data_IF_406650122142
#
_entry.id   IF_406650122142
#
_cell.length_a   1.000
_cell.length_b   1.000
_cell.length_c   1.000
_cell.angle_alpha   90.00
_cell.angle_beta   90.00
_cell.angle_gamma   90.00
#
_symmetry.space_group_name_H-M   'P 1'
#
loop_
_entity.id
_entity.type
_entity.pdbx_description
1 polymer ?
#
# COMPACT_ATOMS: atom_id res chain seq x y z
N UNK A 1 30.97 -25.47 30.06
CA UNK A 1 30.70 -24.22 28.63
C UNK A 1 30.64 -22.76 29.86
N UNK A 2 31.52 -22.07 29.51
CA UNK A 2 31.80 -20.84 30.57
C UNK A 2 30.58 -19.85 30.08
N UNK A 3 30.24 -19.78 31.09
CA UNK A 3 28.96 -18.39 31.20
C UNK A 3 29.08 -17.56 30.36
N UNK A 4 30.34 -16.70 30.20
CA UNK A 4 30.95 -15.73 29.31
C UNK A 4 30.85 -16.01 28.34
N UNK A 5 31.31 -17.12 27.65
CA UNK A 5 31.06 -17.78 26.37
C UNK A 5 29.72 -17.71 25.93
N UNK A 6 28.57 -18.24 26.59
CA UNK A 6 27.07 -18.58 26.38
C UNK A 6 26.56 -17.04 26.14
N UNK A 7 26.94 -15.97 27.10
CA UNK A 7 26.19 -14.67 27.09
C UNK A 7 26.70 -13.75 25.47
N UNK A 8 27.99 -14.27 25.42
CA UNK A 8 28.73 -13.38 23.51
C UNK A 8 27.53 -14.67 23.07
N UNK A 9 27.08 -15.37 22.64
CA UNK A 9 26.64 -16.94 21.54
C UNK A 9 25.33 -15.84 21.50
N UNK A 10 24.56 -15.70 22.70
CA UNK A 10 23.38 -15.31 22.73
C UNK A 10 22.98 -13.78 22.03
N UNK A 11 23.91 -12.78 22.62
CA UNK A 11 23.93 -11.62 22.65
C UNK A 11 24.17 -11.37 20.33
N UNK A 12 25.08 -11.88 19.60
CA UNK A 12 25.33 -12.15 18.70
C UNK A 12 23.99 -12.63 17.98
N UNK A 13 23.64 -13.27 18.45
CA UNK A 13 22.49 -14.07 17.72
C UNK A 13 21.11 -12.97 17.65
N UNK A 14 20.69 -12.74 18.94
CA UNK A 14 20.14 -11.49 19.31
C UNK A 14 20.53 -10.09 18.08
N UNK A 15 21.55 -9.88 18.11
CA UNK A 15 21.60 -8.71 16.98
C UNK A 15 22.15 -9.22 15.73
N UNK A 16 22.44 -10.56 15.34
CA UNK A 16 21.93 -10.95 14.28
C UNK A 16 20.23 -10.93 13.88
N UNK A 17 19.64 -11.36 14.70
CA UNK A 17 18.01 -10.98 14.17
C UNK A 17 17.94 -10.22 14.50
N UNK A 18 18.21 -8.94 14.61
CA UNK A 18 18.02 -7.48 15.37
C UNK A 18 17.94 -7.00 13.39
N UNK A 19 19.49 -6.72 13.03
CA UNK A 19 19.45 -6.41 12.21
C UNK A 19 18.99 -7.39 10.70
N UNK A 20 18.58 -8.39 10.72
CA UNK A 20 18.01 -9.46 9.86
C UNK A 20 16.46 -8.83 8.95
N UNK A 21 15.73 -7.65 9.88
CA UNK A 21 14.53 -6.96 10.08
C UNK A 21 14.36 -6.53 8.66
N UNK A 22 13.90 -6.91 7.42
CA UNK A 22 13.66 -5.34 6.20
C UNK A 22 13.28 -3.93 6.69
N UNK A 23 13.66 -3.16 6.40
CA UNK A 23 13.95 -1.74 6.92
C UNK A 23 12.68 -1.79 6.05
N UNK A 24 11.36 -1.22 5.94
CA UNK A 24 10.22 -1.31 5.21
C UNK A 24 10.66 0.33 5.38
N UNK A 25 11.71 1.01 4.19
CA UNK A 25 11.63 2.24 3.31
C UNK A 25 10.24 2.70 2.54
N UNK A 26 9.22 2.50 3.06
CA UNK A 26 7.63 2.86 1.90
C UNK A 26 6.76 3.27 3.01
N UNK A 27 6.51 4.75 2.62
CA UNK A 27 5.30 5.33 3.34
C UNK A 27 4.20 4.29 2.94
N UNK A 28 3.10 4.26 3.74
CA UNK A 28 2.16 3.49 3.47
C UNK A 28 1.14 3.71 2.00
N UNK A 29 1.29 2.53 1.30
CA UNK A 29 0.58 2.48 0.01
C UNK A 29 -0.25 3.60 -0.28
N UNK A 30 -0.56 4.25 -0.99
CA UNK A 30 -1.28 5.46 -0.92
C UNK A 30 -2.29 4.52 -2.00
N UNK A 31 -3.43 4.12 -1.58
CA UNK A 31 -4.89 3.68 -1.86
C UNK A 31 -5.76 5.07 -2.49
N UNK A 32 -5.88 5.02 -3.60
CA UNK A 32 -7.08 5.76 -4.27
C UNK A 32 -8.21 5.01 -4.64
N UNK A 33 -9.31 5.91 -4.23
CA UNK A 33 -10.54 5.12 -4.56
C UNK A 33 -11.38 6.52 -5.54
N UNK A 34 -11.55 6.02 -7.24
CA UNK A 34 -12.14 6.89 -8.06
C UNK A 34 -13.99 6.46 -7.91
N UNK A 35 -14.49 7.92 -7.45
CA UNK A 35 -16.18 7.85 -7.68
C UNK A 35 -16.60 8.08 -9.05
N UNK A 36 -17.99 7.23 -9.59
CA UNK A 36 -18.38 7.91 -10.91
C UNK A 36 -20.21 7.90 -10.70
N UNK A 37 -20.51 9.34 -10.96
CA UNK A 37 -21.66 9.35 -11.57
C UNK A 37 -22.29 7.89 -12.02
N UNK A 38 -24.02 7.82 -12.28
CA UNK A 38 -24.16 6.90 -13.50
C UNK A 38 -24.41 7.58 -14.74
N UNK A 39 -23.53 8.61 -15.33
CA UNK A 39 -23.52 9.22 -16.41
C UNK A 39 -22.19 8.12 -17.26
N UNK A 40 -22.62 7.85 -18.54
CA UNK A 40 -21.66 6.75 -19.16
C UNK A 40 -20.42 7.24 -18.99
N UNK A 41 -20.23 9.34 -19.69
CA UNK A 41 -19.14 9.74 -19.60
C UNK A 41 -18.61 9.49 -18.48
N UNK A 42 -18.98 9.84 -16.82
CA UNK A 42 -18.79 10.05 -15.55
C UNK A 42 -17.99 8.75 -15.63
N UNK A 43 -18.25 7.51 -15.77
CA UNK A 43 -18.00 5.88 -15.99
C UNK A 43 -16.85 5.93 -16.58
N UNK A 44 -16.96 6.25 -18.01
CA UNK A 44 -15.70 6.21 -18.55
C UNK A 44 -14.42 7.11 -18.44
N UNK A 45 -15.02 8.30 -17.86
CA UNK A 45 -13.53 9.09 -17.45
C UNK A 45 -13.30 8.61 -15.85
N UNK A 46 -13.76 8.12 -14.97
CA UNK A 46 -13.55 7.09 -13.90
C UNK A 46 -12.68 5.98 -14.21
N UNK A 47 -12.77 5.24 -14.86
CA UNK A 47 -11.71 3.86 -15.83
C UNK A 47 -10.24 4.75 -16.20
N UNK A 48 -10.68 5.91 -17.10
CA UNK A 48 -9.50 6.45 -17.42
C UNK A 48 -8.53 7.01 -16.15
N UNK A 49 -9.06 7.52 -15.44
CA UNK A 49 -8.34 8.09 -14.15
C UNK A 49 -7.46 7.27 -13.53
N UNK A 50 -8.32 5.65 -12.95
CA UNK A 50 -8.33 4.55 -12.61
C UNK A 50 -6.53 4.13 -13.21
N UNK A 51 -6.58 4.04 -14.51
CA UNK A 51 -5.45 3.80 -15.41
C UNK A 51 -4.15 4.59 -15.36
N UNK A 52 -4.64 6.03 -14.87
CA UNK A 52 -3.63 6.95 -15.02
C UNK A 52 -3.26 6.75 -13.47
N UNK A 53 -3.26 6.63 -12.57
CA UNK A 53 -3.23 6.26 -11.48
C UNK A 53 -2.47 5.25 -11.43
N UNK A 54 -2.62 4.29 -11.83
CA UNK A 54 -1.91 3.38 -12.12
C UNK A 54 -0.51 3.07 -12.34
N UNK A 55 -0.86 3.94 -13.75
CA UNK A 55 0.61 4.43 -14.31
C UNK A 55 1.31 5.24 -13.76
N UNK A 56 0.95 5.80 -12.66
CA UNK A 56 1.70 6.88 -11.38
C UNK A 56 2.52 6.00 -10.53
N UNK A 57 2.28 4.86 -10.30
CA UNK A 57 2.30 3.80 -9.47
C UNK A 57 1.96 3.86 -7.92
N UNK A 58 0.71 3.90 -8.63
CA UNK A 58 -0.36 4.37 -7.00
C UNK A 58 -1.65 2.98 -7.29
N UNK A 59 -1.48 2.27 -6.18
CA UNK A 59 -2.86 1.47 -6.32
C UNK A 59 -3.97 2.58 -6.25
N UNK A 60 -5.08 2.21 -7.02
CA UNK A 60 -6.36 2.36 -7.60
C UNK A 60 -7.52 1.36 -8.25
N UNK A 61 -8.81 2.06 -7.02
CA UNK A 61 -10.14 1.13 -7.52
C UNK A 61 -11.12 1.96 -7.93
N UNK A 62 -11.86 1.38 -8.84
CA UNK A 62 -12.99 2.71 -9.50
C UNK A 62 -14.18 1.72 -8.69
N UNK A 63 -14.91 3.03 -8.26
CA UNK A 63 -16.43 2.55 -7.70
C UNK A 63 -17.07 3.41 -8.85
N UNK A 64 -17.51 2.19 -9.38
CA UNK A 64 -18.57 2.78 -10.57
C UNK A 64 -20.51 3.46 -10.19
N UNK A 65 -20.93 3.92 -11.06
CA UNK A 65 -22.79 3.98 -11.16
C UNK A 65 -22.81 4.59 -9.64
N UNK A 66 -22.16 5.33 -8.62
CA UNK A 66 -22.65 5.91 -7.08
C UNK A 66 -24.14 6.64 -7.18
N UNK A 67 -24.77 7.13 -8.59
CA UNK A 67 -25.98 7.32 -8.52
C UNK A 67 -26.05 8.94 -9.21
N UNK A 68 -26.65 9.32 -9.54
CA UNK A 68 -26.99 10.59 -10.04
C UNK A 68 -26.49 11.95 -9.40
N UNK A 69 -26.48 13.38 -9.84
CA UNK A 69 -26.04 14.89 -9.32
C UNK A 69 -25.81 14.73 -8.17
N UNK A 70 -27.09 14.09 -7.20
CA UNK A 70 -27.42 14.21 -6.13
C UNK A 70 -26.50 13.66 -5.04
N UNK A 71 -25.49 12.75 -5.62
CA UNK A 71 -24.90 11.63 -4.87
C UNK A 71 -23.25 12.07 -4.85
N UNK A 72 -22.87 12.36 -5.89
CA UNK A 72 -21.65 12.65 -6.15
C UNK A 72 -21.90 14.04 -6.53
#
# INVERSE_FOLDING_TARGET
MNIGRLTRMLLLTFLGIALAHPIHAGGEPVKVTIGSKNFTESVILGDMLTHLVQRAGFEASHQRQLGGTRVV
#
